data_IF_675259742178
#
_entry.id   IF_675259742178
#
_cell.length_a   1.000
_cell.length_b   1.000
_cell.length_c   1.000
_cell.angle_alpha   90.00
_cell.angle_beta   90.00
_cell.angle_gamma   90.00
#
_symmetry.space_group_name_H-M   'P 1'
#
loop_
_entity.id
_entity.type
_entity.pdbx_description
1 polymer ?
#
# COMPACT_ATOMS: atom_id res chain seq x y z
N UNK A 1 8.32 -28.26 23.08
CA UNK A 1 7.39 -28.05 22.62
C UNK A 1 6.45 -27.09 21.71
N UNK A 2 6.64 -27.44 20.41
CA UNK A 2 6.63 -26.95 19.04
C UNK A 2 5.43 -26.56 19.13
N UNK A 3 4.93 -24.83 19.20
CA UNK A 3 3.83 -24.53 19.17
C UNK A 3 3.25 -24.56 17.28
N UNK A 4 2.39 -25.31 16.89
CA UNK A 4 1.99 -25.41 15.77
C UNK A 4 1.25 -23.63 15.30
N UNK A 5 1.10 -22.75 15.03
CA UNK A 5 0.14 -21.98 14.64
C UNK A 5 -0.28 -21.87 13.37
N UNK A 6 -1.82 -22.63 14.04
CA UNK A 6 -2.95 -22.49 12.95
C UNK A 6 -3.01 -21.29 11.48
N UNK A 7 -2.22 -21.61 10.41
CA UNK A 7 -2.85 -20.58 9.65
C UNK A 7 -4.18 -20.63 9.50
N UNK A 8 -5.23 -20.10 10.32
CA UNK A 8 -7.13 -19.86 9.88
C UNK A 8 -6.61 -18.78 8.51
N UNK A 9 -6.46 -19.52 7.57
CA UNK A 9 -7.17 -18.16 6.36
C UNK A 9 -8.56 -17.45 7.05
N UNK A 10 -8.20 -16.72 7.71
CA UNK A 10 -9.43 -15.65 7.71
C UNK A 10 -9.72 -14.73 6.38
N UNK A 11 -10.32 -15.21 5.37
CA UNK A 11 -11.05 -14.37 4.77
C UNK A 11 -11.32 -12.82 5.44
N UNK A 12 -10.22 -12.30 5.60
CA UNK A 12 -10.84 -10.93 6.31
C UNK A 12 -11.87 -10.40 4.91
N UNK A 13 -13.08 -10.14 5.69
CA UNK A 13 -14.20 -9.51 4.85
C UNK A 13 -13.51 -7.88 4.33
N UNK A 14 -13.89 -7.96 2.97
CA UNK A 14 -13.51 -6.36 2.95
C UNK A 14 -14.22 -5.15 3.44
N UNK A 15 -12.86 -4.75 3.11
CA UNK A 15 -13.25 -3.16 3.57
C UNK A 15 -14.65 -2.81 2.64
N UNK A 16 -15.42 -2.13 3.22
CA UNK A 16 -16.87 -1.25 2.50
C UNK A 16 -15.13 -0.43 1.16
N UNK A 17 -14.71 0.51 1.82
CA UNK A 17 -14.18 1.05 0.72
C UNK A 17 -13.43 0.39 -0.65
N UNK A 18 -13.00 -0.62 0.07
CA UNK A 18 -12.07 -1.71 -0.95
C UNK A 18 -13.83 -1.88 -1.73
N UNK A 19 -14.73 -2.71 -1.63
CA UNK A 19 -15.95 -2.50 -2.40
C UNK A 19 -16.17 -2.05 -3.12
N UNK A 20 -16.51 -0.72 -2.49
CA UNK A 20 -17.03 0.97 -3.41
C UNK A 20 -15.94 0.96 -4.84
N UNK A 21 -14.58 1.05 -3.92
CA UNK A 21 -13.62 1.52 -5.69
C UNK A 21 -13.59 0.46 -6.27
N UNK A 22 -13.77 -1.14 -6.09
CA UNK A 22 -13.98 -2.23 -7.16
C UNK A 22 -15.40 -2.03 -7.80
N UNK A 23 -16.18 -1.62 -7.19
CA UNK A 23 -17.51 -1.41 -7.77
C UNK A 23 -17.32 -0.45 -8.80
N UNK A 24 -16.87 0.72 -8.38
CA UNK A 24 -16.72 1.78 -9.25
C UNK A 24 -15.59 1.57 -10.73
N UNK A 25 -14.57 0.88 -10.27
CA UNK A 25 -14.13 0.04 -11.25
C UNK A 25 -14.28 -0.82 -12.79
N UNK A 26 -14.99 -1.81 -12.01
CA UNK A 26 -16.36 -2.87 -12.76
C UNK A 26 -16.75 -1.95 -13.81
N UNK A 27 -17.67 -0.38 -13.04
CA UNK A 27 -18.78 0.21 -13.84
C UNK A 27 -17.97 1.02 -14.93
N UNK A 28 -17.21 1.55 -14.74
CA UNK A 28 -16.17 2.15 -15.36
C UNK A 28 -15.27 1.38 -16.83
N UNK A 29 -15.01 0.57 -16.46
CA UNK A 29 -14.17 -0.32 -16.95
C UNK A 29 -14.18 -0.54 -18.61
N UNK A 30 -15.33 0.03 -19.43
CA UNK A 30 -15.74 -0.04 -20.53
C UNK A 30 -15.50 1.32 -21.36
N UNK A 31 -15.42 2.42 -20.40
CA UNK A 31 -14.71 3.54 -20.96
C UNK A 31 -13.75 3.85 -21.27
N UNK A 32 -12.57 2.72 -20.45
CA UNK A 32 -11.15 2.97 -20.85
C UNK A 32 -10.11 2.82 -22.42
N UNK A 33 -9.59 3.59 -22.79
CA UNK A 33 -9.16 3.48 -24.50
C UNK A 33 -7.70 2.81 -24.22
N UNK A 34 -7.42 2.54 -25.48
CA UNK A 34 -6.01 2.01 -25.78
C UNK A 34 -4.77 3.44 -25.20
N UNK A 35 -5.35 4.20 -25.21
CA UNK A 35 -4.16 5.32 -24.88
C UNK A 35 -4.03 5.22 -23.30
N UNK A 36 -4.82 5.27 -22.62
CA UNK A 36 -5.19 5.49 -21.53
C UNK A 36 -4.32 4.08 -20.54
N UNK A 37 -4.79 3.03 -21.48
CA UNK A 37 -3.95 1.76 -21.03
C UNK A 37 -2.35 2.00 -21.49
N UNK A 38 -1.83 2.75 -22.48
CA UNK A 38 -0.55 3.31 -22.49
C UNK A 38 0.31 4.15 -21.73
N UNK A 39 -0.84 5.14 -21.39
CA UNK A 39 -0.54 6.20 -20.22
C UNK A 39 -0.43 5.47 -18.79
N UNK A 40 -1.25 4.60 -18.63
CA UNK A 40 -1.12 3.50 -17.39
C UNK A 40 0.40 2.78 -17.33
N UNK A 41 0.95 2.29 -18.56
CA UNK A 41 1.82 1.22 -18.62
C UNK A 41 3.53 2.31 -18.62
N UNK A 42 3.51 3.27 -18.76
CA UNK A 42 4.27 4.99 -19.03
C UNK A 42 4.81 5.12 -17.66
N UNK A 43 3.49 5.57 -17.17
CA UNK A 43 3.58 6.10 -15.71
C UNK A 43 4.19 5.12 -14.64
N UNK A 44 3.71 3.89 -14.48
CA UNK A 44 3.83 2.60 -13.88
C UNK A 44 5.63 2.50 -14.10
N UNK A 45 6.17 2.13 -15.57
CA UNK A 45 7.52 2.59 -15.64
C UNK A 45 8.27 3.41 -15.19
N UNK A 46 7.82 4.91 -15.30
CA UNK A 46 8.54 5.69 -14.71
C UNK A 46 8.53 5.63 -13.17
N UNK A 47 7.24 5.30 -12.37
CA UNK A 47 6.84 4.55 -11.22
C UNK A 47 8.47 3.55 -11.00
N UNK A 48 8.24 2.46 -11.25
CA UNK A 48 9.39 1.27 -11.34
C UNK A 48 10.84 2.27 -11.56
N UNK A 49 11.38 3.01 -11.97
CA UNK A 49 12.44 3.77 -12.63
C UNK A 49 12.75 4.83 -11.05
N UNK A 50 12.20 5.38 -10.52
CA UNK A 50 12.09 5.92 -9.44
C UNK A 50 11.72 5.14 -8.05
N UNK A 51 11.04 4.21 -8.01
CA UNK A 51 10.93 3.48 -6.68
C UNK A 51 12.73 2.87 -6.82
N UNK A 52 13.26 2.07 -7.40
CA UNK A 52 14.25 1.22 -7.58
C UNK A 52 15.87 2.71 -7.15
N UNK A 53 15.25 3.72 -7.69
CA UNK A 53 16.19 4.68 -6.97
C UNK A 53 16.13 5.34 -5.73
N UNK A 54 15.38 4.80 -5.04
CA UNK A 54 14.79 4.78 -3.50
C UNK A 54 14.32 6.63 -3.64
N UNK A 55 13.41 6.78 -4.73
CA UNK A 55 13.04 8.25 -4.81
C UNK A 55 11.28 8.07 -4.76
N UNK A 56 10.85 7.36 -3.36
CA UNK A 56 9.80 6.81 -3.04
C UNK A 56 8.53 8.16 -3.61
N UNK A 57 8.52 9.26 -2.85
CA UNK A 57 7.72 10.06 -3.29
C UNK A 57 7.61 10.57 -5.06
N UNK A 58 8.51 10.55 -5.50
CA UNK A 58 8.30 9.86 -6.98
C UNK A 58 7.34 9.45 -7.83
N UNK A 59 7.86 7.53 -7.14
CA UNK A 59 7.47 6.65 -7.25
C UNK A 59 5.51 6.50 -7.07
N UNK A 60 5.57 6.59 -5.84
CA UNK A 60 4.01 6.94 -5.44
C UNK A 60 2.92 8.12 -6.57
N UNK A 61 3.56 9.41 -6.55
CA UNK A 61 2.91 10.01 -7.52
C UNK A 61 2.72 9.31 -8.88
N UNK A 62 3.59 8.56 -9.42
CA UNK A 62 3.45 8.14 -11.05
C UNK A 62 2.70 6.98 -11.02
N UNK A 63 2.43 5.94 -9.56
CA UNK A 63 1.97 5.06 -9.67
C UNK A 63 0.28 5.56 -9.15
N UNK A 64 0.26 6.39 -8.47
CA UNK A 64 -1.38 7.15 -7.95
C UNK A 64 -1.75 7.82 -9.29
N UNK A 65 -0.94 8.34 -10.23
CA UNK A 65 -1.25 8.78 -11.57
C UNK A 65 -1.96 7.77 -12.50
N UNK A 66 -1.60 6.05 -12.45
CA UNK A 66 -1.75 5.49 -13.01
C UNK A 66 -2.89 4.81 -13.20
N UNK A 67 -3.35 4.54 -11.52
CA UNK A 67 -4.51 3.56 -11.77
C UNK A 67 -5.88 4.79 -12.04
N UNK A 68 -5.90 5.83 -12.04
CA UNK A 68 -6.83 6.55 -12.66
C UNK A 68 -7.20 6.78 -14.69
N UNK A 69 -6.22 6.34 -15.19
CA UNK A 69 -5.56 6.13 -16.57
C UNK A 69 -6.00 5.10 -16.69
N UNK A 70 -5.82 3.84 -15.96
CA UNK A 70 -5.89 2.25 -16.02
C UNK A 70 -6.31 1.31 -14.87
N UNK A 71 -7.11 1.11 -14.00
CA UNK A 71 -6.75 0.51 -13.17
C UNK A 71 -6.25 -0.83 -13.25
N UNK A 72 -4.89 -1.06 -12.40
CA UNK A 72 -4.67 -2.13 -12.92
C UNK A 72 -4.05 -2.49 -11.03
N UNK A 73 -4.09 -4.22 -10.95
CA UNK A 73 -3.34 -4.38 -9.40
C UNK A 73 -2.37 -4.06 -8.99
N UNK A 74 -1.38 -3.98 -10.16
CA UNK A 74 0.59 -3.62 -10.08
C UNK A 74 0.44 -2.07 -9.08
N UNK A 75 -0.25 -1.09 -9.90
CA UNK A 75 -0.51 0.63 -9.74
C UNK A 75 -0.83 0.79 -7.96
N UNK A 76 -1.97 0.16 -7.85
CA UNK A 76 -2.58 0.00 -6.91
C UNK A 76 -1.42 -0.47 -5.25
N UNK A 77 -0.94 -1.88 -5.83
CA UNK A 77 0.13 -2.40 -4.62
C UNK A 77 1.13 -1.32 -4.80
N UNK A 78 1.62 -1.03 -5.73
CA UNK A 78 2.99 -0.39 -5.68
C UNK A 78 2.74 1.40 -5.13
N UNK A 79 1.58 1.72 -5.32
CA UNK A 79 0.86 3.13 -4.40
C UNK A 79 0.89 3.10 -2.88
N UNK A 80 0.46 1.91 -2.34
CA UNK A 80 0.59 2.08 -0.89
C UNK A 80 2.13 2.03 -0.22
N UNK A 81 2.87 0.81 -0.83
CA UNK A 81 3.62 1.05 -0.48
C UNK A 81 4.97 1.78 -1.15
N UNK A 82 5.30 2.30 -2.03
CA UNK A 82 5.79 3.86 -1.96
C UNK A 82 5.37 5.11 -1.59
N UNK A 83 4.51 4.98 -0.72
CA UNK A 83 3.70 6.17 -0.30
C UNK A 83 4.42 5.73 0.73
N UNK A 84 3.82 5.00 1.64
CA UNK A 84 4.31 4.75 3.40
C UNK A 84 6.08 4.25 3.72
N UNK A 85 6.90 3.93 2.41
CA UNK A 85 8.82 4.05 2.37
C UNK A 85 8.59 5.84 1.86
N UNK A 86 8.14 6.25 1.18
CA UNK A 86 8.04 8.14 1.43
C UNK A 86 7.65 8.58 2.53
N UNK A 87 7.04 8.61 3.56
CA UNK A 87 6.78 8.64 4.55
C UNK A 87 7.78 8.56 5.85
N UNK A 88 8.84 7.23 5.37
CA UNK A 88 9.53 6.93 6.59
C UNK A 88 10.72 7.35 5.96
N UNK A 89 11.01 7.81 4.90
CA UNK A 89 12.22 8.54 4.21
C UNK A 89 12.16 9.67 4.48
N UNK A 90 11.01 10.63 4.47
CA UNK A 90 11.06 11.87 4.93
C UNK A 90 11.66 12.11 6.64
N UNK A 91 10.39 11.38 7.10
CA UNK A 91 11.01 11.55 8.75
C UNK A 91 12.11 11.02 9.78
N UNK A 92 12.44 9.80 8.25
CA UNK A 92 14.08 9.14 8.74
C UNK A 92 15.41 10.39 9.05
N UNK A 93 14.73 11.11 7.83
CA UNK A 93 15.83 12.64 7.93
C UNK A 93 15.73 13.74 8.71
N UNK A 94 14.44 13.93 9.53
CA UNK A 94 14.41 14.96 10.67
C UNK A 94 14.68 14.70 11.87
N UNK A 95 15.29 15.86 12.41
CA UNK A 95 15.86 16.12 13.79
C UNK A 95 14.81 16.50 14.59
N UNK A 96 14.58 15.36 15.43
CA UNK A 96 13.28 15.87 15.96
C UNK A 96 13.64 17.27 16.97
N UNK A 97 13.11 18.28 16.88
CA UNK A 97 13.54 19.57 17.58
C UNK A 97 12.26 19.70 19.30
N UNK A 98 12.80 19.84 20.07
CA UNK A 98 11.99 19.85 21.28
C UNK A 98 11.28 18.64 21.73
N UNK A 99 11.52 17.21 21.55
CA UNK A 99 10.89 16.00 21.74
C UNK A 99 9.62 16.11 20.89
N UNK A 100 9.23 16.84 19.92
CA UNK A 100 7.93 16.78 19.13
C UNK A 100 8.17 15.39 18.16
N UNK A 101 7.07 14.70 18.79
CA UNK A 101 6.52 13.57 17.60
C UNK A 101 6.95 13.76 16.16
N UNK A 102 7.75 13.19 15.54
CA UNK A 102 8.14 12.98 13.91
C UNK A 102 6.84 12.50 13.62
N UNK A 103 5.90 11.55 13.96
CA UNK A 103 4.33 11.68 13.60
C UNK A 103 3.94 10.79 14.93
N UNK A 104 2.73 11.92 14.62
CA UNK A 104 1.66 12.25 15.90
C UNK A 104 0.65 10.67 15.67
N UNK A 105 -0.15 9.93 16.83
CA UNK A 105 -0.64 9.16 16.73
C UNK A 105 -2.57 9.75 16.12
N UNK A 106 -2.77 10.74 16.22
CA UNK A 106 -3.71 11.65 16.41
C UNK A 106 -4.67 10.98 14.50
N UNK A 107 -3.84 11.21 13.97
CA UNK A 107 -4.70 10.70 12.50
C UNK A 107 -4.06 9.02 11.79
N UNK A 108 -2.72 8.67 12.78
CA UNK A 108 -1.98 7.76 11.72
C UNK A 108 -2.54 6.48 11.73
N UNK A 109 -3.21 5.75 13.05
CA UNK A 109 -4.29 4.50 12.54
C UNK A 109 -5.30 4.56 11.30
N UNK A 110 -5.90 6.17 11.33
CA UNK A 110 -7.26 6.12 10.72
C UNK A 110 -5.91 5.87 8.93
N UNK A 111 -5.43 6.52 8.81
CA UNK A 111 -4.47 7.36 7.22
C UNK A 111 -3.99 5.51 6.81
N UNK A 112 -3.21 4.61 7.96
CA UNK A 112 -3.13 3.07 7.52
C UNK A 112 -4.24 2.84 6.98
N UNK A 113 -5.01 2.25 7.67
CA UNK A 113 -6.61 1.90 7.57
C UNK A 113 -7.14 2.16 6.37
N UNK A 114 -7.30 3.71 5.70
CA UNK A 114 -7.57 4.20 4.98
C UNK A 114 -6.82 3.53 3.60
N UNK A 115 -5.22 3.79 3.77
CA UNK A 115 -4.61 3.40 2.66
C UNK A 115 -4.64 2.36 2.13
N UNK A 116 -4.27 1.17 3.65
CA UNK A 116 -4.40 -0.29 3.34
C UNK A 116 -5.61 -0.46 2.58
N UNK A 117 -6.65 -0.24 2.94
CA UNK A 117 -8.07 -0.51 1.81
C UNK A 117 -7.83 0.03 0.95
N UNK A 118 -7.41 1.26 0.33
CA UNK A 118 -7.80 2.26 -0.99
C UNK A 118 -6.50 1.84 -2.05
N UNK A 119 -5.48 0.65 -1.07
CA UNK A 119 -4.58 0.94 -2.23
C UNK A 119 -4.17 -0.92 -2.13
N UNK A 120 -3.83 -0.97 -1.12
CA UNK A 120 -3.49 -2.76 -1.22
C UNK A 120 -4.71 -3.70 -1.43
N UNK A 121 -5.79 -3.51 -1.07
CA UNK A 121 -7.00 -4.19 -0.58
C UNK A 121 -7.19 -4.06 -2.20
N UNK A 122 -7.60 -3.34 -2.61
CA UNK A 122 -8.07 -2.72 -3.97
C UNK A 122 -7.25 -3.63 -5.38
N UNK A 123 -5.81 -2.76 -5.12
CA UNK A 123 -4.76 -4.18 -5.86
C UNK A 123 -4.97 -5.39 -5.76
N UNK A 124 -5.47 -6.37 -4.61
CA UNK A 124 -5.74 -7.50 -4.69
C UNK A 124 -6.71 -7.92 -5.39
N UNK A 125 -7.60 -7.56 -4.68
CA UNK A 125 -9.16 -7.27 -5.70
C UNK A 125 -9.09 -7.86 -7.21
N UNK A 126 -8.19 -6.20 -7.74
CA UNK A 126 -8.78 -6.48 -8.77
C UNK A 126 -7.38 -7.21 -9.32
N UNK A 127 -6.08 -8.48 -9.09
CA UNK A 127 -5.40 -9.12 -9.48
C UNK A 127 -6.33 -10.37 -9.23
N UNK A 128 -7.38 -10.59 -8.64
CA UNK A 128 -8.14 -11.99 -9.00
C UNK A 128 -9.13 -11.69 -9.50
N UNK A 129 -9.81 -10.30 -9.83
CA UNK A 129 -10.65 -10.09 -10.65
C UNK A 129 -10.23 -9.66 -12.06
N UNK A 130 -9.10 -9.99 -12.55
CA UNK A 130 -8.24 -9.81 -13.92
C UNK A 130 -7.70 -10.92 -14.21
N UNK A 131 -8.21 -12.22 -12.75
CA UNK A 131 -7.08 -13.23 -13.21
C UNK A 131 -5.71 -13.25 -13.44
N UNK A 132 -4.80 -12.28 -12.97
CA UNK A 132 -3.75 -12.19 -12.90
C UNK A 132 -2.73 -13.43 -12.36
N UNK A 133 -2.83 -14.18 -12.88
CA UNK A 133 -2.53 -15.41 -12.19
C UNK A 133 -1.22 -15.36 -11.88
N UNK A 134 -0.04 -14.45 -12.54
CA UNK A 134 1.47 -14.43 -13.23
C UNK A 134 2.15 -12.96 -12.10
N UNK A 135 0.74 -11.90 -11.37
CA UNK A 135 1.02 -11.14 -10.58
C UNK A 135 0.74 -12.30 -9.41
N UNK A 136 -0.27 -12.51 -8.93
CA UNK A 136 -1.15 -13.19 -7.81
C UNK A 136 0.17 -14.39 -6.90
N UNK A 137 0.99 -15.25 -8.36
CA UNK A 137 1.90 -15.71 -7.62
C UNK A 137 3.08 -15.35 -7.54
N UNK A 138 3.48 -14.21 -7.89
CA UNK A 138 4.93 -13.62 -7.96
C UNK A 138 5.29 -13.10 -6.28
N UNK A 139 6.79 -13.47 -6.07
CA UNK A 139 6.72 -12.62 -4.84
C UNK A 139 6.49 -11.07 -4.38
N UNK A 140 6.55 -10.30 -5.50
CA UNK A 140 5.61 -9.07 -5.18
C UNK A 140 4.51 -9.51 -4.94
N UNK A 141 3.76 -9.85 -4.97
CA UNK A 141 2.56 -9.84 -4.20
C UNK A 141 2.66 -10.55 -3.15
N UNK A 142 3.06 -11.54 -2.55
CA UNK A 142 2.97 -12.34 -1.53
C UNK A 142 3.48 -11.06 -0.27
N UNK A 143 4.62 -10.45 -0.47
CA UNK A 143 5.27 -10.32 0.29
C UNK A 143 4.50 -8.58 0.42
N UNK A 144 4.03 -8.07 -0.27
CA UNK A 144 2.34 -6.70 -0.57
C UNK A 144 1.36 -7.30 0.22
N UNK A 145 1.17 -8.45 0.32
CA UNK A 145 0.21 -8.98 1.39
C UNK A 145 0.74 -8.84 2.90
N UNK A 146 2.04 -9.60 2.99
CA UNK A 146 2.95 -9.45 4.40
C UNK A 146 2.74 -8.14 4.74
N UNK A 147 2.61 -6.59 3.59
CA UNK A 147 3.29 -6.00 4.45
C UNK A 147 2.16 -4.93 4.61
N UNK A 148 0.56 -5.27 3.71
CA UNK A 148 -0.55 -4.78 4.07
C UNK A 148 -0.92 -5.64 5.57
N UNK A 149 -0.80 -6.80 6.05
CA UNK A 149 -1.20 -7.47 6.79
C UNK A 149 -0.47 -6.76 8.15
N UNK A 150 0.82 -6.67 8.09
CA UNK A 150 1.39 -6.00 9.21
C UNK A 150 0.99 -4.55 9.59
N UNK A 151 0.87 -3.93 8.55
CA UNK A 151 0.15 -2.40 8.53
C UNK A 151 -0.65 -2.24 9.25
N UNK A 152 -1.95 -3.06 9.06
CA UNK A 152 -3.34 -3.06 9.37
C UNK A 152 -3.28 -3.80 11.14
N UNK A 153 -2.20 -4.39 11.48
CA UNK A 153 -1.91 -4.87 13.02
C UNK A 153 -1.00 -3.65 13.67
N UNK A 154 -0.35 -2.59 12.58
CA UNK A 154 0.56 -2.07 13.54
C UNK A 154 -0.80 -0.41 13.92
N UNK A 155 -1.71 -0.02 12.46
CA UNK A 155 -2.94 0.63 12.86
C UNK A 155 -4.12 0.40 14.10
N UNK A 156 -4.36 -1.30 14.38
CA UNK A 156 -4.99 -1.70 15.31
C UNK A 156 -4.14 -1.39 16.59
N UNK A 157 -3.13 -1.79 16.77
CA UNK A 157 -2.05 -1.39 17.89
C UNK A 157 -2.31 0.38 18.28
N UNK A 158 -2.11 1.12 17.35
CA UNK A 158 -2.20 2.34 17.69
C UNK A 158 -3.63 3.38 17.74
N UNK A 159 -4.66 2.15 17.45
CA UNK A 159 -6.33 2.77 17.86
C UNK A 159 -6.30 2.95 18.71
N UNK A 160 -5.57 1.53 19.89
CA UNK A 160 -6.26 1.22 21.44
C UNK A 160 -5.14 2.38 21.63
N UNK A 161 -4.49 3.02 21.58
CA UNK A 161 -3.27 3.92 22.16
C UNK A 161 -3.72 5.43 21.81
N UNK A 162 -3.40 6.22 23.05
CA UNK A 162 -3.55 7.64 23.41
C UNK A 162 -3.18 8.23 22.45
N UNK A 163 -3.70 9.21 21.56
CA UNK A 163 -3.61 10.04 20.35
C UNK A 163 -2.75 10.54 20.17
N UNK A 164 -1.86 11.59 21.74
CA UNK A 164 -1.18 12.00 21.66
C UNK A 164 0.70 11.10 21.76
N UNK A 165 0.14 10.01 21.51
CA UNK A 165 2.00 8.88 22.25
C UNK A 165 2.21 8.95 20.13
N UNK A 166 3.64 9.39 20.17
CA UNK A 166 4.67 9.31 18.87
C UNK A 166 4.23 7.68 18.49
N UNK A 167 4.21 7.84 17.51
CA UNK A 167 4.83 6.32 16.72
C UNK A 167 5.81 6.43 16.34
N UNK A 168 6.35 5.04 16.44
CA UNK A 168 7.47 4.59 16.63
C UNK A 168 7.74 4.04 15.16
N UNK A 169 8.64 5.20 14.20
CA UNK A 169 9.34 4.95 12.60
C UNK A 169 9.52 3.72 12.70
N UNK A 170 10.16 2.94 13.29
CA UNK A 170 11.07 2.06 13.19
C UNK A 170 10.13 0.16 12.99
N UNK A 171 8.43 0.86 13.90
CA UNK A 171 7.83 -0.11 13.94
C UNK A 171 7.16 -0.69 12.14
N UNK A 172 6.63 1.25 11.36
CA UNK A 172 6.45 1.52 10.28
C UNK A 172 7.54 0.64 9.16
N UNK A 173 8.86 0.86 9.26
CA UNK A 173 10.14 0.49 8.77
C UNK A 173 9.72 -1.32 8.45
N UNK A 174 9.40 -1.66 10.02
CA UNK A 174 9.83 -3.31 10.65
C UNK A 174 8.74 -4.05 9.42
N UNK A 175 7.14 -3.45 9.35
CA UNK A 175 6.45 -3.88 8.44
C UNK A 175 6.81 -3.57 7.02
N UNK A 176 7.16 -2.40 5.92
CA UNK A 176 7.71 -2.50 5.05
C UNK A 176 8.67 -3.46 4.61
N UNK A 177 9.80 -3.78 5.28
CA UNK A 177 11.05 -4.83 5.31
C UNK A 177 11.61 -4.04 3.78
N UNK A 178 11.98 -5.11 2.76
CA UNK A 178 12.84 -5.03 1.79
C UNK A 178 11.98 -4.49 0.92
N UNK A 179 12.64 -3.62 0.05
CA UNK A 179 11.67 -2.71 -1.23
C UNK A 179 11.06 -4.07 -2.12
N UNK A 180 9.56 -4.03 -2.57
CA UNK A 180 9.26 -4.68 -3.25
C UNK A 180 9.41 -4.97 -4.68
N UNK A 181 10.61 -3.96 -5.25
CA UNK A 181 11.18 -4.28 -6.44
C UNK A 181 12.44 -3.51 -6.19
N UNK A 182 13.56 -4.11 -6.45
CA UNK A 182 14.77 -4.36 -6.83
C UNK A 182 15.50 -3.42 -8.33
#
# INVERSE_FOLDING_TARGET
MASTFNCFAYELAKSPDTSRIIDTIKSSRHSYTSADRLAATSLNKSGNKSYRQKKYALAFRAYSNSYPNYPNAYSYIMTSDSHWRSIVQFHSKQVSVNNECKIGNQYFSHDIEMDVSQHFEVGFELAILDHDTKLIESQLYKHARDIADCLRQLANFYKSTPSETCVELNKVQACLGEPLIN
#
